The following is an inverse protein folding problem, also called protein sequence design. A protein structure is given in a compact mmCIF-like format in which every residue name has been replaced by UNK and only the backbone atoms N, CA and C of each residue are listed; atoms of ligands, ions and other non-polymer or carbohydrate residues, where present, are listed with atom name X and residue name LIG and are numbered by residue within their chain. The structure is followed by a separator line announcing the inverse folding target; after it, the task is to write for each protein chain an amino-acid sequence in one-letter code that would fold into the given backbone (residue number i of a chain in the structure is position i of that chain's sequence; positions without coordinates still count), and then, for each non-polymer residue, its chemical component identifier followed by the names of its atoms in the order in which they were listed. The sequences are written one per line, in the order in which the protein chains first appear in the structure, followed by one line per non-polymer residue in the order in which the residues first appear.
data_IF_306624922893
#
_entry.id   IF_306624922893
#
_cell.length_a   1.000
_cell.length_b   1.000
_cell.length_c   1.000
_cell.angle_alpha   90.00
_cell.angle_beta   90.00
_cell.angle_gamma   90.00
#
_symmetry.space_group_name_H-M   'P 1'
#
loop_
_entity.id
_entity.type
_entity.pdbx_description
1 polymer ?
#
# COMPACT_ATOMS: atom_id res chain seq x y z
N UNK A 1 16.15 39.62 -35.00
CA UNK A 1 15.82 38.49 -33.84
C UNK A 1 16.03 38.59 -32.71
N UNK A 2 14.66 38.32 -31.83
CA UNK A 2 14.75 38.25 -30.68
C UNK A 2 14.07 36.70 -30.46
N UNK A 3 14.93 35.65 -29.80
CA UNK A 3 14.66 34.36 -29.59
C UNK A 3 14.46 34.30 -27.89
N UNK A 4 13.23 34.27 -27.81
CA UNK A 4 12.23 33.63 -26.92
C UNK A 4 12.32 32.71 -26.17
N UNK A 5 13.45 32.28 -25.09
CA UNK A 5 13.43 30.89 -24.40
C UNK A 5 12.65 31.03 -23.50
N UNK A 6 11.43 29.88 -23.62
CA UNK A 6 10.10 29.51 -22.55
C UNK A 6 11.05 28.62 -21.59
N UNK A 7 11.43 29.19 -20.34
CA UNK A 7 11.55 28.32 -19.56
C UNK A 7 10.17 27.91 -19.32
N UNK A 8 10.24 26.48 -19.50
CA UNK A 8 9.11 25.78 -18.92
C UNK A 8 9.52 25.50 -17.24
N UNK A 9 8.98 26.34 -16.34
CA UNK A 9 8.75 26.08 -14.98
C UNK A 9 7.99 24.39 -14.90
N UNK A 10 8.45 23.65 -14.59
CA UNK A 10 7.56 22.07 -13.72
C UNK A 10 7.82 22.81 -12.54
N UNK A 11 7.04 23.05 -12.05
CA UNK A 11 6.77 22.90 -10.62
C UNK A 11 7.14 21.36 -9.91
N UNK A 12 8.30 20.89 -9.40
CA UNK A 12 8.31 20.35 -8.64
C UNK A 12 7.19 20.25 -7.10
N UNK A 13 5.94 19.47 -6.99
CA UNK A 13 5.41 19.02 -6.03
C UNK A 13 6.03 18.28 -4.94
N UNK A 14 7.04 18.54 -4.14
CA UNK A 14 7.81 18.03 -2.79
C UNK A 14 6.34 17.72 -2.28
N UNK A 15 5.67 16.18 -1.82
CA UNK A 15 5.18 15.41 -1.12
C UNK A 15 4.92 16.63 0.19
N UNK A 16 3.67 17.21 0.78
CA UNK A 16 4.25 17.48 1.98
C UNK A 16 4.23 16.52 3.34
N UNK A 17 4.83 16.62 3.89
CA UNK A 17 4.96 15.58 5.20
C UNK A 17 4.36 16.39 6.64
N UNK A 18 3.16 15.22 6.93
CA UNK A 18 2.44 16.14 8.18
C UNK A 18 3.98 15.69 9.31
N UNK A 19 4.38 16.31 10.50
CA UNK A 19 4.95 16.01 11.52
C UNK A 19 4.89 15.20 12.70
N UNK A 20 3.22 15.37 12.86
CA UNK A 20 2.29 14.68 13.55
C UNK A 20 2.07 13.42 13.54
N UNK A 21 2.30 12.57 14.38
CA UNK A 21 1.94 10.81 14.22
C UNK A 21 0.29 10.60 14.28
N UNK A 22 0.06 10.29 13.20
CA UNK A 22 -1.22 10.10 13.11
C UNK A 22 -1.46 8.91 13.26
N UNK A 23 -2.53 8.67 14.78
CA UNK A 23 -3.01 7.14 15.32
C UNK A 23 -3.58 6.71 14.55
N UNK A 24 -3.64 5.26 14.02
CA UNK A 24 -4.67 4.90 13.53
C UNK A 24 -4.90 3.82 13.69
N UNK A 25 -6.10 3.36 13.33
CA UNK A 25 -6.89 2.38 13.98
C UNK A 25 -6.10 0.88 13.33
N UNK A 26 -6.45 -0.14 14.11
CA UNK A 26 -6.09 -1.65 13.38
C UNK A 26 -6.74 -1.90 12.23
N UNK A 27 -5.93 -2.36 11.03
CA UNK A 27 -7.14 -2.59 9.91
C UNK A 27 -7.68 -4.33 9.94
N UNK A 28 -7.26 -4.53 11.10
CA UNK A 28 -7.55 -5.83 11.11
C UNK A 28 -8.75 -5.97 11.82
N UNK A 29 -9.07 -5.42 12.56
CA UNK A 29 -10.22 -5.01 13.61
C UNK A 29 -11.71 -4.51 12.61
N UNK A 30 -11.00 -3.45 11.35
CA UNK A 30 -12.02 -2.42 11.04
C UNK A 30 -12.49 -3.39 9.93
N UNK A 31 -11.42 -4.40 9.08
CA UNK A 31 -12.13 -5.76 8.30
C UNK A 31 -12.85 -6.56 8.94
N UNK A 32 -12.50 -7.23 10.09
CA UNK A 32 -13.05 -8.12 11.30
C UNK A 32 -14.29 -7.81 10.84
N UNK A 33 -14.83 -6.25 11.71
CA UNK A 33 -16.17 -5.73 12.12
C UNK A 33 -16.69 -6.01 10.69
N UNK A 34 -16.35 -6.15 9.16
CA UNK A 34 -17.24 -5.37 8.45
C UNK A 34 -17.55 -6.77 7.65
N UNK A 35 -16.90 -7.85 8.05
CA UNK A 35 -17.25 -9.33 7.60
C UNK A 35 -17.76 -10.11 8.41
N UNK A 36 -18.08 -9.45 9.78
CA UNK A 36 -18.95 -10.21 10.20
C UNK A 36 -20.30 -9.92 10.45
N UNK A 37 -20.78 -8.64 9.72
CA UNK A 37 -21.86 -8.36 9.33
C UNK A 37 -22.87 -9.42 8.67
N UNK A 38 -23.71 -9.79 8.78
CA UNK A 38 -24.26 -11.26 8.87
C UNK A 38 -24.78 -11.03 7.82
N UNK A 39 -24.63 -9.52 6.86
CA UNK A 39 -25.63 -9.77 5.55
C UNK A 39 -24.92 -10.18 4.33
N UNK A 40 -25.63 -11.07 2.92
CA UNK A 40 -25.20 -11.30 2.02
C UNK A 40 -24.79 -10.05 1.21
N UNK A 41 -24.89 -8.55 1.51
CA UNK A 41 -24.69 -7.78 0.81
C UNK A 41 -23.29 -7.28 0.37
N UNK A 42 -23.08 -6.98 -1.23
CA UNK A 42 -21.70 -6.45 -1.56
C UNK A 42 -21.43 -4.94 -1.06
N UNK A 43 -20.18 -5.04 -0.09
CA UNK A 43 -19.71 -4.17 0.66
C UNK A 43 -18.66 -3.25 -0.35
N UNK A 44 -18.06 -3.75 -1.43
CA UNK A 44 -17.21 -3.04 -2.08
C UNK A 44 -17.32 -4.09 -3.64
N UNK A 45 -17.98 -3.03 -4.54
CA UNK A 45 -17.83 -3.10 -6.14
C UNK A 45 -16.79 -2.48 -6.93
N UNK A 46 -16.12 -3.45 -7.48
CA UNK A 46 -15.37 -2.24 -8.47
C UNK A 46 -15.32 -2.85 -9.95
N UNK A 47 -14.77 -2.05 -11.02
CA UNK A 47 -14.50 -2.23 -12.31
C UNK A 47 -13.37 -1.59 -12.85
N UNK A 48 -12.27 -2.63 -13.02
CA UNK A 48 -11.35 -2.47 -13.71
C UNK A 48 -10.66 -2.83 -14.95
N UNK A 49 -9.58 -2.36 -16.02
CA UNK A 49 -9.09 -2.67 -17.36
C UNK A 49 -8.09 -3.45 -16.87
N UNK A 50 -7.78 -3.78 -16.01
CA UNK A 50 -6.60 -5.08 -15.61
C UNK A 50 -7.61 -6.41 -15.89
N UNK A 51 -6.87 -7.66 -17.31
CA UNK A 51 -7.72 -8.71 -17.54
C UNK A 51 -7.84 -9.83 -16.66
N UNK A 52 -6.85 -9.52 -15.77
CA UNK A 52 -7.27 -10.27 -14.19
C UNK A 52 -7.83 -9.72 -13.27
N UNK A 53 -8.57 -8.73 -13.18
CA UNK A 53 -8.95 -8.59 -11.93
C UNK A 53 -7.96 -7.40 -10.92
N UNK A 54 -8.49 -6.90 -10.56
CA UNK A 54 -7.67 -6.36 -9.23
C UNK A 54 -7.52 -6.47 -7.57
N UNK A 55 -6.40 -6.72 -7.21
CA UNK A 55 -6.87 -7.12 -5.65
C UNK A 55 -6.58 -5.60 -5.13
N UNK A 56 -7.66 -5.40 -3.94
CA UNK A 56 -7.58 -4.21 -3.74
C UNK A 56 -7.09 -4.46 -2.37
N UNK A 57 -5.67 -3.65 -2.09
CA UNK A 57 -5.15 -3.56 -0.46
C UNK A 57 -5.65 -2.72 0.46
N UNK A 58 -6.09 -2.85 1.51
CA UNK A 58 -6.60 -1.85 2.61
C UNK A 58 -5.28 -1.63 3.33
N UNK A 59 -4.51 -1.86 3.75
CA UNK A 59 -3.31 -1.58 4.76
C UNK A 59 -2.35 -2.64 4.93
N UNK A 60 -0.98 -1.89 4.87
CA UNK A 60 0.43 -2.84 5.46
C UNK A 60 0.37 -3.46 6.55
N UNK A 61 0.66 -4.06 7.08
CA UNK A 61 0.95 -4.62 8.70
C UNK A 61 2.26 -5.27 8.46
N UNK A 62 3.50 -4.28 8.67
CA UNK A 62 4.78 -4.37 7.81
C UNK A 62 5.87 -5.05 9.14
N UNK A 63 5.52 -4.84 10.35
CA UNK A 63 5.82 -4.56 11.83
C UNK A 63 5.43 -6.31 12.64
N UNK A 64 6.22 -7.29 12.73
CA UNK A 64 6.59 -8.72 13.06
C UNK A 64 6.74 -8.46 14.83
N UNK A 65 5.68 -8.47 15.57
CA UNK A 65 6.32 -9.37 16.76
C UNK A 65 5.44 -10.61 17.38
N UNK A 66 5.90 -10.76 18.75
CA UNK A 66 4.78 -11.99 19.31
C UNK A 66 3.62 -11.94 19.12
N UNK A 67 2.87 -11.11 19.18
CA UNK A 67 1.56 -10.55 19.05
C UNK A 67 0.93 -11.39 17.52
N UNK A 68 1.89 -11.00 16.90
CA UNK A 68 1.43 -11.32 14.97
C UNK A 68 1.91 -9.81 14.20
N UNK A 69 1.44 -9.69 13.25
CA UNK A 69 1.58 -8.38 12.37
C UNK A 69 0.79 -7.25 13.13
N UNK A 70 1.47 -6.14 13.16
CA UNK A 70 0.90 -4.81 12.99
C UNK A 70 1.47 -3.79 12.13
N UNK A 71 0.53 -2.85 12.31
CA UNK A 71 1.13 -1.20 11.92
C UNK A 71 2.48 -0.74 12.53
N UNK A 72 3.61 -0.13 11.66
CA UNK A 72 4.66 0.75 12.29
C UNK A 72 4.28 1.50 12.28
N UNK A 73 5.12 3.01 12.89
CA UNK A 73 4.87 4.24 12.73
C UNK A 73 5.29 4.91 10.57
N UNK A 74 3.86 5.31 10.76
CA UNK A 74 3.74 5.68 9.01
C UNK A 74 4.10 6.95 8.81
N UNK A 75 5.03 7.52 7.94
CA UNK A 75 5.20 9.02 7.62
C UNK A 75 4.23 9.10 6.39
N UNK A 76 3.12 9.68 6.40
CA UNK A 76 1.93 10.22 5.85
C UNK A 76 2.46 11.56 5.30
N UNK A 77 1.88 11.79 4.08
CA UNK A 77 2.03 12.56 2.92
C UNK A 77 0.39 12.80 1.90
N UNK A 78 0.48 13.83 1.61
CA UNK A 78 -0.69 14.29 0.75
C UNK A 78 0.26 15.04 -0.71
N UNK A 79 -1.07 15.19 -1.46
CA UNK A 79 -0.62 15.47 -3.02
C UNK A 79 -0.11 14.34 -4.09
N UNK A 80 0.76 14.57 -4.76
CA UNK A 80 1.29 13.34 -5.48
C UNK A 80 2.00 12.06 -4.83
N UNK A 81 1.37 11.34 -5.05
CA UNK A 81 1.71 10.06 -4.81
C UNK A 81 3.46 9.60 -5.50
N UNK A 82 4.71 9.17 -4.66
CA UNK A 82 6.14 9.13 -5.59
C UNK A 82 6.04 7.29 -6.37
N UNK A 83 6.69 7.51 -6.41
CA UNK A 83 7.05 5.76 -7.74
C UNK A 83 7.16 5.38 -6.73
N UNK A 84 6.52 3.73 -7.03
CA UNK A 84 6.68 2.43 -6.21
C UNK A 84 7.96 2.00 -5.65
N UNK A 85 8.17 1.69 -4.03
CA UNK A 85 9.58 1.23 -4.42
C UNK A 85 10.12 0.16 -5.06
N UNK A 86 11.45 0.61 -5.33
CA UNK A 86 12.10 -0.38 -6.15
C UNK A 86 11.83 0.17 -7.65
N UNK A 87 10.65 1.10 -8.61
CA UNK A 87 10.48 1.84 -9.37
C UNK A 87 10.05 0.65 -10.15
N UNK A 88 9.00 -0.60 -9.93
CA UNK A 88 9.11 -1.77 -10.85
C UNK A 88 8.40 -0.97 -12.20
N UNK A 89 8.41 -1.98 -13.22
CA UNK A 89 8.34 -1.63 -14.65
C UNK A 89 7.05 -2.66 -14.68
N UNK A 90 5.68 -1.93 -15.23
CA UNK A 90 4.14 -2.32 -14.91
C UNK A 90 3.31 -1.43 -16.17
N UNK A 91 2.00 -2.04 -16.31
CA UNK A 91 1.43 -1.63 -17.06
C UNK A 91 0.24 -0.63 -16.12
N UNK A 92 0.42 0.45 -16.42
CA UNK A 92 -0.56 1.60 -16.12
C UNK A 92 -2.22 0.91 -16.20
N UNK A 93 -3.49 1.08 -15.04
CA UNK A 93 -4.57 0.66 -14.85
C UNK A 93 -5.30 1.55 -14.42
N UNK A 94 -6.66 1.44 -14.23
CA UNK A 94 -7.63 2.44 -13.96
C UNK A 94 -8.41 1.35 -13.22
N UNK A 95 -8.73 1.75 -12.15
CA UNK A 95 -10.24 1.02 -11.80
C UNK A 95 -11.00 1.58 -10.64
N UNK A 96 -12.05 1.88 -11.11
CA UNK A 96 -13.44 2.59 -10.29
C UNK A 96 -13.55 1.63 -9.05
N UNK A 97 -13.87 1.93 -7.72
CA UNK A 97 -14.41 1.54 -7.02
C UNK A 97 -15.68 2.28 -6.11
N UNK A 98 -16.91 1.63 -6.17
CA UNK A 98 -18.05 1.82 -5.11
C UNK A 98 -18.02 0.98 -3.76
N UNK A 99 -18.12 1.54 -2.68
CA UNK A 99 -17.89 1.35 -1.64
C UNK A 99 -19.84 1.54 -0.71
N UNK A 100 -19.99 0.54 -0.79
CA UNK A 100 -21.10 0.56 0.10
C UNK A 100 -20.93 0.74 1.80
N UNK A 101 -21.69 -0.21 2.59
CA UNK A 101 -21.47 -0.72 3.80
C UNK A 101 -20.30 -0.79 4.49
N UNK A 102 -19.04 -0.46 4.09
CA UNK A 102 -17.81 -0.91 4.80
C UNK A 102 -17.13 -0.03 5.14
N UNK A 103 -17.19 0.61 6.62
CA UNK A 103 -16.45 1.53 7.43
C UNK A 103 -14.79 1.24 7.59
N UNK A 104 -14.48 2.48 7.22
CA UNK A 104 -12.78 2.62 7.72
C UNK A 104 -11.80 3.61 7.22
N UNK A 105 -11.03 3.65 7.92
CA UNK A 105 -10.08 5.01 7.28
C UNK A 105 -9.00 4.88 6.91
N UNK A 106 -9.00 3.45 5.73
CA UNK A 106 -7.94 2.65 5.11
C UNK A 106 -8.66 3.21 3.34
N UNK A 107 -8.64 3.54 2.63
CA UNK A 107 -9.23 3.12 1.25
C UNK A 107 -8.22 1.84 0.49
N UNK A 108 -9.34 0.91 0.25
CA UNK A 108 -8.85 0.10 -0.56
C UNK A 108 -8.49 0.88 -1.78
N UNK A 109 -7.22 -0.18 -2.33
CA UNK A 109 -6.99 0.64 -3.38
C UNK A 109 -5.77 -0.66 -3.74
N UNK A 110 -6.01 -0.78 -5.51
CA UNK A 110 -5.23 -2.05 -6.30
C UNK A 110 -3.13 -1.00 -5.57
N UNK A 111 -2.60 -1.78 -5.39
CA UNK A 111 -1.03 -2.04 -5.40
C UNK A 111 -0.63 -1.86 -7.02
N UNK A 112 0.12 -1.30 -7.37
CA UNK A 112 0.72 0.05 -6.50
C UNK A 112 0.35 1.28 -7.29
N UNK A 113 -0.48 2.00 -6.34
CA UNK A 113 -1.51 2.95 -6.93
C UNK A 113 0.06 4.58 -7.31
N UNK A 114 -0.91 5.09 -8.41
CA UNK A 114 0.21 6.62 -8.60
C UNK A 114 -0.56 7.47 -8.79
N UNK A 115 -2.37 7.20 -8.33
CA UNK A 115 -3.05 8.13 -8.43
C UNK A 115 -4.38 8.25 -8.19
N UNK A 116 -5.26 8.74 -7.22
CA UNK A 116 -6.87 8.50 -7.01
C UNK A 116 -7.66 9.85 -6.74
N UNK A 117 -8.49 9.68 -6.80
CA UNK A 117 -9.56 10.55 -6.97
C UNK A 117 -10.76 10.37 -6.23
N UNK A 118 -10.76 10.48 -5.09
CA UNK A 118 -11.80 9.94 -3.81
C UNK A 118 -12.40 11.64 -3.37
N UNK A 119 -13.25 11.32 -2.46
CA UNK A 119 -14.47 12.83 -2.18
C UNK A 119 -13.21 12.33 -0.87
N UNK A 120 -13.49 13.71 0.33
CA UNK A 120 -12.73 13.68 1.27
C UNK A 120 -11.08 14.01 1.30
N UNK A 121 -10.35 13.99 2.48
CA UNK A 121 -9.55 14.57 2.36
C UNK A 121 -8.52 13.36 2.72
N UNK A 122 -7.50 13.15 2.13
CA UNK A 122 -6.69 12.12 1.91
C UNK A 122 -5.55 11.92 2.13
N UNK A 123 -4.32 11.10 3.10
CA UNK A 123 -3.16 10.93 2.59
C UNK A 123 -2.23 9.56 2.21
N UNK A 124 -1.37 8.98 2.20
CA UNK A 124 -0.72 8.02 1.82
C UNK A 124 0.96 7.74 2.83
N UNK A 125 0.80 6.81 2.91
CA UNK A 125 2.20 6.04 3.67
C UNK A 125 3.52 6.33 2.41
N UNK A 126 4.52 6.75 2.89
CA UNK A 126 5.76 7.13 1.73
C UNK A 126 6.11 5.60 1.42
N UNK A 127 6.06 4.47 2.58
CA UNK A 127 7.21 3.36 2.42
C UNK A 127 6.24 2.26 2.19
N UNK A 128 4.55 2.25 2.26
CA UNK A 128 3.71 1.06 1.86
C UNK A 128 2.53 1.30 0.57
N UNK A 129 2.36 3.04 0.46
CA UNK A 129 1.73 3.34 -0.38
C UNK A 129 0.24 3.26 0.37
N UNK A 130 -0.26 2.93 1.47
CA UNK A 130 -1.33 2.68 2.25
C UNK A 130 -2.25 3.97 1.99
N UNK A 131 -3.09 4.26 1.72
CA UNK A 131 -4.20 5.49 1.47
C UNK A 131 -4.97 5.34 2.19
N UNK A 132 -5.24 6.73 3.49
CA UNK A 132 -5.49 6.68 4.60
C UNK A 132 -6.31 8.01 4.23
N UNK A 133 -7.75 8.38 5.43
CA UNK A 133 -8.13 8.97 5.79
C UNK A 133 -7.37 10.19 6.71
N UNK A 134 -7.50 11.33 6.44
CA UNK A 134 -6.39 12.87 7.30
C UNK A 134 -7.24 12.58 8.47
N UNK A 135 -6.80 13.18 9.69
CA UNK A 135 -7.15 13.94 10.88
C UNK A 135 -8.69 14.65 10.66
N UNK A 136 -9.92 14.09 11.34
CA UNK A 136 -11.15 14.82 11.66
C UNK A 136 -12.16 13.83 12.04
N UNK A 137 -13.26 14.63 12.37
CA UNK A 137 -14.39 13.05 12.90
C UNK A 137 -15.16 12.50 11.76
N UNK A 138 -15.53 11.79 11.85
CA UNK A 138 -15.62 10.11 10.92
C UNK A 138 -14.48 9.91 10.19
N UNK A 139 -13.45 10.07 10.73
CA UNK A 139 -12.38 9.19 10.20
C UNK A 139 -12.48 8.08 9.74
N UNK A 140 -13.04 6.41 11.15
CA UNK A 140 -13.65 5.54 10.99
C UNK A 140 -14.49 5.23 10.03
N UNK A 141 -15.21 6.25 9.31
CA UNK A 141 -16.38 6.05 8.14
C UNK A 141 -15.77 6.83 6.95
N UNK A 142 -14.78 6.86 6.77
CA UNK A 142 -14.31 7.96 5.54
C UNK A 142 -14.86 7.09 4.35
N UNK A 143 -14.95 5.95 4.11
CA UNK A 143 -15.00 5.07 3.11
C UNK A 143 -16.93 4.23 2.85
N UNK A 144 -17.12 4.74 3.90
CA UNK A 144 -18.56 4.33 3.78
C UNK A 144 -19.76 4.95 2.49
N UNK A 145 -19.70 4.77 1.81
CA UNK A 145 -20.72 4.76 0.58
C UNK A 145 -20.23 5.84 -0.47
N UNK A 146 -18.89 5.87 -0.83
CA UNK A 146 -18.08 6.85 -1.65
C UNK A 146 -18.15 5.83 -2.51
N UNK A 147 -17.80 6.54 -3.53
CA UNK A 147 -16.96 6.00 -5.21
C UNK A 147 -16.12 7.17 -5.34
N UNK A 148 -15.09 5.90 -5.80
CA UNK A 148 -13.70 6.84 -6.46
C UNK A 148 -12.73 5.87 -7.76
N UNK A 149 -11.92 7.03 -8.43
CA UNK A 149 -11.04 6.27 -9.47
C UNK A 149 -9.90 6.08 -8.78
N UNK A 150 -8.74 5.23 -8.93
CA UNK A 150 -7.53 4.72 -8.66
C UNK A 150 -6.91 4.34 -10.14
N UNK A 151 -6.08 4.80 -10.12
CA UNK A 151 -4.40 4.18 -11.17
C UNK A 151 -3.91 3.93 -10.39
N UNK A 152 -3.30 3.32 -10.91
CA UNK A 152 -2.32 1.74 -10.24
C UNK A 152 -1.28 1.32 -11.51
N UNK A 153 0.00 1.05 -11.10
CA UNK A 153 1.04 0.40 -11.77
C UNK A 153 0.57 -1.25 -11.87
N UNK A 154 0.26 -1.80 -12.54
CA UNK A 154 0.53 -3.34 -12.50
C UNK A 154 1.12 -4.47 -12.66
N UNK A 155 1.98 -4.69 -11.63
CA UNK A 155 3.46 -5.41 -11.58
C UNK A 155 3.27 -6.60 -11.62
N UNK A 156 3.36 -7.26 -12.72
CA UNK A 156 3.57 -9.03 -12.56
C UNK A 156 5.22 -8.93 -13.17
N UNK A 157 6.22 -9.24 -12.30
CA UNK A 157 7.54 -9.82 -12.45
C UNK A 157 6.92 -11.63 -13.69
N UNK A 158 7.68 -11.63 -14.28
CA UNK A 158 7.89 -13.12 -14.54
C UNK A 158 8.75 -13.80 -13.47
N UNK A 159 7.96 -14.99 -13.47
CA UNK A 159 9.19 -16.33 -12.64
C UNK A 159 10.34 -16.46 -12.62
N UNK A 160 11.41 -15.78 -13.97
CA UNK A 160 12.16 -16.08 -14.24
C UNK A 160 13.02 -14.36 -13.84
N UNK A 161 12.59 -13.23 -13.97
CA UNK A 161 12.51 -12.36 -12.60
C UNK A 161 12.65 -12.42 -11.46
N UNK A 162 11.26 -13.18 -11.15
CA UNK A 162 11.51 -13.57 -9.23
C UNK A 162 12.67 -13.91 -8.99
N UNK A 163 12.98 -15.39 -10.08
CA UNK A 163 13.47 -16.75 -9.46
C UNK A 163 15.49 -15.05 -9.73
N UNK A 164 15.66 -14.74 -10.04
CA UNK A 164 16.90 -13.67 -10.50
C UNK A 164 17.04 -12.56 -9.39
N UNK A 165 16.15 -12.51 -8.76
CA UNK A 165 15.62 -11.53 -7.76
C UNK A 165 16.99 -11.73 -6.60
N UNK A 166 17.71 -10.47 -6.44
CA UNK A 166 19.18 -10.31 -5.20
C UNK A 166 17.62 -9.40 -3.57
N UNK A 167 18.51 -9.92 -3.14
CA UNK A 167 18.07 -8.80 -2.09
C UNK A 167 18.41 -7.60 -1.77
N UNK A 168 17.76 -6.35 -1.95
CA UNK A 168 18.27 -5.16 -2.42
C UNK A 168 17.92 -4.77 -0.88
N UNK A 169 18.87 -3.45 -0.58
CA UNK A 169 18.44 -2.57 0.32
C UNK A 169 17.84 -1.09 0.33
N UNK A 170 16.25 -1.94 -0.47
CA UNK A 170 15.54 -0.71 -0.71
C UNK A 170 14.98 -0.13 0.61
N UNK A 171 13.83 1.32 0.16
CA UNK A 171 13.30 1.56 1.46
C UNK A 171 12.27 0.63 1.83
N UNK A 172 12.39 1.12 3.03
CA UNK A 172 11.52 -0.01 4.26
C UNK A 172 12.58 -1.17 4.92
N UNK A 173 13.39 -1.78 4.19
CA UNK A 173 13.82 -2.99 4.34
C UNK A 173 13.86 -3.10 5.78
N UNK A 174 14.73 -1.93 6.85
CA UNK A 174 14.87 -2.60 8.15
C UNK A 174 13.15 -2.71 8.74
N UNK A 175 12.10 -2.47 8.46
CA UNK A 175 10.70 -2.64 8.98
C UNK A 175 10.43 -3.55 8.55
N UNK A 176 10.61 -3.98 7.32
CA UNK A 176 9.87 -5.38 6.58
C UNK A 176 11.11 -6.55 6.86
N UNK A 177 12.01 -6.31 7.56
CA UNK A 177 13.42 -7.37 7.97
C UNK A 177 13.82 -7.50 9.77
N UNK A 178 13.03 -6.87 10.47
CA UNK A 178 13.20 -6.35 11.87
C UNK A 178 12.25 -7.96 12.11
N UNK A 179 13.17 -8.81 13.23
CA UNK A 179 12.49 -10.04 13.31
C UNK A 179 12.20 -9.55 14.95
N UNK A 180 11.12 -10.27 15.94
CA UNK A 180 11.45 -10.16 17.32
C UNK A 180 12.56 -10.72 17.82
N UNK A 181 13.12 -10.69 18.89
CA UNK A 181 14.37 -10.89 19.75
C UNK A 181 13.86 -12.22 20.66
N UNK A 182 12.70 -12.63 20.72
CA UNK A 182 12.11 -13.66 21.24
C UNK A 182 11.75 -14.84 20.29
N UNK A 183 11.41 -14.14 19.20
CA UNK A 183 11.59 -15.35 18.02
C UNK A 183 11.94 -16.83 18.30
N UNK A 184 11.80 -17.74 18.15
CA UNK A 184 11.82 -19.07 18.98
C UNK A 184 12.73 -19.58 17.86
N UNK A 185 14.24 -20.32 17.84
CA UNK A 185 15.46 -20.79 17.68
C UNK A 185 14.80 -21.44 16.18
N UNK A 186 14.20 -22.38 16.41
CA UNK A 186 13.31 -23.34 15.68
C UNK A 186 13.05 -22.51 14.02
N UNK A 187 12.23 -21.68 14.02
CA UNK A 187 11.55 -20.50 12.83
C UNK A 187 12.84 -20.48 12.22
N UNK A 188 13.64 -20.23 12.81
CA UNK A 188 15.23 -19.43 12.68
C UNK A 188 16.23 -21.02 11.77
N UNK A 189 15.88 -21.66 12.38
CA UNK A 189 16.17 -22.81 11.90
C UNK A 189 15.98 -23.42 10.63
N UNK A 190 14.39 -23.62 10.80
CA UNK A 190 13.70 -24.34 9.68
C UNK A 190 13.55 -23.25 8.62
N UNK A 191 13.71 -21.68 8.89
CA UNK A 191 13.99 -20.75 7.56
C UNK A 191 15.56 -21.03 6.87
N UNK A 192 16.22 -21.39 7.77
CA UNK A 192 17.81 -21.81 7.04
C UNK A 192 17.54 -22.93 6.03
N UNK A 193 17.68 -23.87 6.59
CA UNK A 193 17.57 -25.21 6.10
C UNK A 193 16.37 -25.52 5.35
N UNK A 194 15.29 -24.76 4.75
CA UNK A 194 14.44 -24.43 3.63
C UNK A 194 14.94 -23.50 2.47
N UNK A 195 16.04 -22.54 2.96
CA UNK A 195 16.53 -21.45 2.03
C UNK A 195 17.97 -21.59 2.30
N UNK A 196 18.15 -22.19 2.76
CA UNK A 196 20.06 -22.22 2.40
C UNK A 196 20.40 -22.81 1.25
N UNK A 197 19.83 -23.48 0.26
CA UNK A 197 20.62 -23.88 -0.99
C UNK A 197 19.79 -23.42 -2.05
N UNK A 198 19.26 -22.08 -1.98
CA UNK A 198 18.75 -21.05 -2.60
C UNK A 198 20.08 -20.36 -3.00
N UNK A 199 19.75 -20.12 -4.29
CA UNK A 199 21.06 -19.07 -5.04
C UNK A 199 20.82 -18.15 -5.27
N UNK A 200 19.57 -17.08 -5.01
CA UNK A 200 19.37 -15.50 -5.21
C UNK A 200 18.23 -15.79 -3.68
N UNK A 201 17.99 -14.33 -3.64
CA UNK A 201 16.58 -14.00 -2.69
C UNK A 201 15.14 -14.09 -2.93
N UNK A 202 15.32 -14.49 -4.49
CA UNK A 202 13.75 -14.41 -5.00
C UNK A 202 13.28 -15.84 -5.60
N UNK A 203 14.50 -16.95 -4.94
CA UNK A 203 14.42 -18.01 -5.37
C UNK A 203 13.89 -18.72 -3.99
N UNK A 204 13.81 -18.29 -2.73
CA UNK A 204 14.17 -18.19 -1.41
C UNK A 204 12.77 -18.48 -0.98
#
# INVERSE_FOLDING_TARGET
GVTWVAAHFVPTFEPRTNSEPLQMSDPSLDLKRNLIQGSDEVIIRYTTDSPGGAYLKLATLPSLSTAGFALSDVRVATGRIPSPPGSPRGVGRTTNVEVGDFSSEWLPVPYAPTAFDAPGDWGFALDTLDVMAMAGPGRGRATEGISYEVRSLDVRPDAEAIARAEADGGPGRELTTSLPVELPSRIRELAREVTGAAPTAGAK
#
